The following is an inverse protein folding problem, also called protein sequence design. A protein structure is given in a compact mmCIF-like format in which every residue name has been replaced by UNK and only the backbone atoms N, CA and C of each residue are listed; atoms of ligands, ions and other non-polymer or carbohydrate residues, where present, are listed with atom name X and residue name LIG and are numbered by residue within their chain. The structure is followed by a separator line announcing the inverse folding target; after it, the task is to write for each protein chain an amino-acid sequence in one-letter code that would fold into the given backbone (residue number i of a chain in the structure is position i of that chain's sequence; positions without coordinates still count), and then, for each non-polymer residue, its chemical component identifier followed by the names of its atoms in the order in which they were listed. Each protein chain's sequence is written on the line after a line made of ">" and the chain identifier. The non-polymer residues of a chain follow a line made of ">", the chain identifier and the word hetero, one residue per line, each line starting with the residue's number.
data_IF_554819424595
#
_entry.id   IF_554819424595
#
_cell.length_a   1.000
_cell.length_b   1.000
_cell.length_c   1.000
_cell.angle_alpha   90.00
_cell.angle_beta   90.00
_cell.angle_gamma   90.00
#
_symmetry.space_group_name_H-M   'P 1'
#
loop_
_entity.id
_entity.type
_entity.pdbx_description
1 polymer ?
#
# COMPACT_ATOMS: atom_id res chain seq x y z
N UNK A 1 -14.05 -26.10 35.43
CA UNK A 1 -13.32 -25.80 33.47
C UNK A 1 -13.53 -24.63 33.12
N UNK A 2 -12.69 -23.30 33.10
CA UNK A 2 -13.66 -22.16 32.81
C UNK A 2 -13.02 -22.34 31.22
N UNK A 3 -14.35 -22.09 30.33
CA UNK A 3 -13.54 -21.94 28.52
C UNK A 3 -13.92 -20.34 28.06
N UNK A 4 -13.20 -19.74 27.27
CA UNK A 4 -13.32 -18.31 26.63
C UNK A 4 -13.07 -18.51 25.13
N UNK A 5 -13.97 -17.88 23.97
CA UNK A 5 -13.60 -17.63 23.09
C UNK A 5 -12.78 -16.73 22.81
N UNK A 6 -11.95 -16.16 22.66
CA UNK A 6 -10.71 -15.23 22.56
C UNK A 6 -10.77 -14.98 21.17
N UNK A 7 -10.42 -13.24 20.46
CA UNK A 7 -10.05 -13.10 19.40
C UNK A 7 -9.19 -13.65 18.81
N UNK A 8 -9.19 -13.80 17.42
CA UNK A 8 -8.21 -15.03 16.40
C UNK A 8 -7.24 -13.98 16.07
N UNK A 9 -7.49 -13.01 16.05
CA UNK A 9 -6.45 -11.77 15.78
C UNK A 9 -5.70 -11.69 17.42
N UNK A 10 -5.66 -12.43 18.64
CA UNK A 10 -4.71 -12.10 19.55
C UNK A 10 -3.07 -12.98 18.99
N UNK A 11 -1.99 -12.02 19.48
CA UNK A 11 -1.07 -12.85 19.11
C UNK A 11 -0.47 -14.13 19.96
N UNK A 12 -0.22 -15.08 19.08
CA UNK A 12 0.09 -16.40 18.80
C UNK A 12 0.92 -16.38 20.17
N UNK A 13 1.99 -15.49 20.14
CA UNK A 13 3.34 -15.88 21.27
C UNK A 13 2.99 -15.01 22.71
N UNK A 14 2.08 -13.96 22.69
CA UNK A 14 1.86 -13.67 23.64
C UNK A 14 0.98 -14.77 24.47
N UNK A 15 0.01 -15.47 23.81
CA UNK A 15 -0.39 -16.70 24.36
C UNK A 15 0.45 -17.53 24.73
N UNK A 16 1.66 -17.55 24.10
CA UNK A 16 2.49 -18.99 24.64
C UNK A 16 3.24 -18.33 25.54
N UNK A 17 3.64 -17.06 25.69
CA UNK A 17 4.49 -16.44 27.12
C UNK A 17 3.56 -16.81 28.37
N UNK A 18 2.09 -16.92 28.41
CA UNK A 18 1.34 -17.91 29.36
C UNK A 18 1.47 -18.54 29.45
N UNK A 19 1.13 -20.01 28.39
CA UNK A 19 1.53 -21.41 28.73
C UNK A 19 2.56 -21.95 28.73
N UNK A 20 3.54 -21.10 28.49
CA UNK A 20 5.23 -21.35 28.64
C UNK A 20 5.08 -23.11 28.04
N UNK A 21 4.65 -23.58 26.37
CA UNK A 21 5.22 -24.69 26.05
C UNK A 21 6.62 -24.71 25.41
N UNK A 22 6.79 -25.54 25.21
CA UNK A 22 8.46 -26.00 24.87
C UNK A 22 8.49 -24.96 23.14
N UNK A 23 9.63 -24.21 23.43
CA UNK A 23 10.25 -23.44 22.12
C UNK A 23 9.51 -24.00 20.38
N UNK A 24 10.15 -25.75 20.36
CA UNK A 24 9.83 -26.16 19.55
C UNK A 24 8.06 -26.14 19.02
N UNK A 25 7.59 -26.12 20.41
CA UNK A 25 6.48 -26.93 19.71
C UNK A 25 5.40 -25.04 19.44
N UNK A 26 6.00 -24.58 19.71
CA UNK A 26 5.94 -23.01 19.55
C UNK A 26 5.88 -22.86 18.26
N UNK A 27 7.19 -23.31 17.62
CA UNK A 27 7.34 -22.74 16.30
C UNK A 27 6.87 -23.69 15.43
N UNK A 28 6.19 -24.66 15.85
CA UNK A 28 5.24 -25.18 14.75
C UNK A 28 4.17 -24.68 14.83
N UNK A 29 3.60 -24.73 15.56
CA UNK A 29 2.14 -24.43 16.16
C UNK A 29 1.83 -22.89 15.53
N UNK A 30 2.95 -22.42 15.74
CA UNK A 30 2.97 -20.46 15.34
C UNK A 30 2.64 -20.77 13.30
N UNK A 31 3.18 -21.57 12.89
CA UNK A 31 2.69 -21.43 11.33
C UNK A 31 1.29 -22.12 11.21
N UNK A 32 0.80 -22.00 11.76
CA UNK A 32 -0.81 -22.92 12.04
C UNK A 32 -1.50 -21.56 11.99
N UNK A 33 -1.35 -20.76 12.69
CA UNK A 33 -2.00 -19.55 13.64
C UNK A 33 -2.50 -18.73 12.37
N UNK A 34 -2.10 -18.60 10.79
CA UNK A 34 -2.75 -18.21 9.84
C UNK A 34 -3.30 -19.11 8.85
N UNK A 35 -4.93 -18.36 8.57
CA UNK A 35 -5.60 -19.33 7.14
C UNK A 35 -5.25 -18.53 6.08
N UNK A 36 -5.00 -18.70 4.80
CA UNK A 36 -4.84 -17.80 3.62
C UNK A 36 -5.63 -18.31 2.69
N UNK A 37 -6.09 -17.38 1.40
CA UNK A 37 -6.92 -18.05 0.34
C UNK A 37 -5.71 -17.56 -0.55
N UNK A 38 -5.97 -18.07 -1.90
CA UNK A 38 -5.30 -17.91 -2.91
C UNK A 38 -6.33 -18.25 -4.29
N UNK A 39 -6.88 -17.16 -4.85
CA UNK A 39 -7.51 -17.80 -5.94
C UNK A 39 -6.58 -17.74 -7.14
N UNK A 40 -7.23 -19.01 -7.87
CA UNK A 40 -5.91 -19.36 -8.91
C UNK A 40 -7.26 -19.06 -10.29
N UNK A 41 -6.62 -18.20 -11.31
CA UNK A 41 -7.51 -18.04 -12.28
C UNK A 41 -7.06 -19.12 -13.50
N UNK A 42 -7.90 -18.94 -14.44
CA UNK A 42 -7.56 -20.37 -15.94
C UNK A 42 -6.62 -21.13 -15.48
N UNK A 43 -6.56 -21.77 -14.34
CA UNK A 43 -5.70 -23.14 -14.32
C UNK A 43 -6.41 -24.11 -15.20
N UNK A 44 -5.18 -24.92 -15.72
CA UNK A 44 -5.66 -26.02 -16.50
C UNK A 44 -6.23 -27.39 -15.55
N UNK A 45 -7.36 -27.97 -16.19
CA UNK A 45 -7.77 -29.17 -15.27
C UNK A 45 -6.55 -30.63 -14.91
N UNK A 46 -5.72 -30.62 -15.70
CA UNK A 46 -4.85 -31.75 -15.45
C UNK A 46 -3.78 -30.60 -13.82
N UNK A 47 -3.69 -29.03 -13.96
CA UNK A 47 -3.12 -28.50 -12.81
C UNK A 47 -3.69 -28.79 -11.67
N UNK A 48 -5.25 -28.67 -11.61
CA UNK A 48 -5.90 -28.17 -10.69
C UNK A 48 -6.42 -29.78 -10.04
N UNK A 49 -6.20 -30.95 -10.93
CA UNK A 49 -6.25 -32.02 -9.94
C UNK A 49 -4.59 -32.61 -9.31
N UNK A 50 -3.84 -31.80 -10.12
CA UNK A 50 -2.77 -32.55 -9.07
C UNK A 50 -2.36 -31.80 -7.87
N UNK A 51 -2.84 -30.45 -8.17
CA UNK A 51 -2.45 -29.31 -7.24
C UNK A 51 -3.85 -29.70 -5.83
N UNK A 52 -5.14 -30.24 -6.39
CA UNK A 52 -5.85 -31.09 -5.37
C UNK A 52 -5.62 -32.11 -4.48
N UNK A 53 -4.75 -32.89 -5.42
CA UNK A 53 -4.41 -34.20 -4.47
C UNK A 53 -3.27 -33.72 -3.76
N UNK A 54 -2.44 -33.09 -4.01
CA UNK A 54 -1.02 -32.34 -2.92
C UNK A 54 -1.59 -31.49 -1.99
N UNK A 55 -2.72 -30.59 -2.09
CA UNK A 55 -3.52 -30.36 -1.21
C UNK A 55 -4.18 -30.61 0.06
N UNK A 56 -4.91 -31.63 -0.48
CA UNK A 56 -5.35 -32.60 -0.04
C UNK A 56 -4.25 -33.54 1.40
N UNK A 57 -3.25 -34.21 0.44
CA UNK A 57 -2.56 -35.08 0.79
C UNK A 57 -1.64 -34.01 2.13
N UNK A 58 -1.55 -32.82 2.42
CA UNK A 58 -1.23 -32.14 3.21
C UNK A 58 -2.16 -31.79 4.27
N UNK A 59 -3.63 -31.60 4.14
CA UNK A 59 -5.09 -31.27 5.01
C UNK A 59 -5.13 -29.89 4.74
N UNK A 60 -4.68 -29.51 3.24
CA UNK A 60 -5.19 -28.41 2.52
C UNK A 60 -6.43 -28.32 1.86
N UNK A 61 -7.12 -27.03 1.72
CA UNK A 61 -8.09 -27.75 0.84
C UNK A 61 -7.68 -27.01 -0.39
N UNK A 62 -8.45 -27.19 -1.41
CA UNK A 62 -8.53 -26.34 -2.96
C UNK A 62 -10.07 -27.23 -3.08
N UNK A 63 -10.70 -25.79 -3.83
CA UNK A 63 -12.24 -25.38 -4.36
C UNK A 63 -12.27 -25.43 -5.94
N UNK A 64 -12.73 -26.73 -6.14
CA UNK A 64 -12.23 -26.57 -7.88
C UNK A 64 -13.92 -26.52 -8.39
N UNK A 65 -13.90 -26.40 -9.83
CA UNK A 65 -15.10 -26.41 -10.91
C UNK A 65 -15.18 -27.93 -11.29
N UNK A 66 -16.64 -28.27 -11.11
CA UNK A 66 -17.08 -29.49 -10.87
C UNK A 66 -17.24 -30.08 -12.45
N UNK A 67 -16.32 -29.46 -13.60
CA UNK A 67 -15.80 -30.20 -14.81
C UNK A 67 -13.88 -30.48 -14.69
N UNK A 68 -13.66 -30.37 -13.28
CA UNK A 68 -12.12 -30.70 -13.06
C UNK A 68 -11.60 -31.89 -13.20
N UNK A 69 -12.79 -32.61 -12.72
CA UNK A 69 -12.76 -34.36 -13.00
C UNK A 69 -12.54 -34.82 -14.41
N UNK A 70 -13.32 -34.06 -14.90
CA UNK A 70 -13.50 -34.79 -16.32
C UNK A 70 -12.61 -34.16 -17.84
N UNK A 71 -10.99 -33.39 -17.09
CA UNK A 71 -10.32 -32.64 -18.15
C UNK A 71 -10.88 -31.37 -18.96
N UNK A 72 -12.31 -31.00 -17.97
CA UNK A 72 -12.75 -29.69 -19.07
C UNK A 72 -11.33 -28.30 -19.24
N UNK A 73 -12.46 -27.14 -19.39
CA UNK A 73 -11.72 -26.31 -19.65
C UNK A 73 -10.99 -25.68 -18.83
N UNK A 74 -10.04 -24.96 -18.90
CA UNK A 74 -9.41 -23.87 -17.84
C UNK A 74 -10.31 -23.32 -16.90
N UNK A 75 -10.01 -23.23 -15.63
CA UNK A 75 -11.24 -22.40 -14.89
C UNK A 75 -10.30 -22.28 -13.03
N UNK A 76 -11.48 -21.64 -13.05
CA UNK A 76 -10.92 -20.58 -11.35
C UNK A 76 -10.93 -21.88 -10.36
N UNK A 77 -9.79 -21.84 -9.53
CA UNK A 77 -9.95 -23.08 -8.01
C UNK A 77 -9.79 -22.14 -6.60
N UNK A 78 -9.50 -21.97 -5.58
CA UNK A 78 -9.31 -21.85 -4.73
C UNK A 78 -8.42 -22.38 -3.78
N UNK A 79 -7.29 -22.05 -3.77
CA UNK A 79 -6.51 -22.43 -2.33
C UNK A 79 -6.37 -22.23 -1.09
N UNK A 80 -7.55 -23.19 0.04
CA UNK A 80 -7.06 -22.59 1.82
C UNK A 80 -6.28 -23.23 2.26
N UNK A 81 -5.32 -22.60 2.64
CA UNK A 81 -3.95 -23.36 3.32
C UNK A 81 -3.02 -22.51 4.63
N UNK A 82 -3.14 -23.12 5.46
CA UNK A 82 -1.96 -22.31 6.53
C UNK A 82 -0.37 -21.99 5.73
N UNK A 83 0.02 -21.30 6.72
CA UNK A 83 1.50 -21.33 5.89
C UNK A 83 2.57 -22.27 6.35
N UNK A 84 1.91 -23.10 7.40
CA UNK A 84 2.84 -24.53 7.25
C UNK A 84 2.50 -25.03 5.73
N UNK A 85 1.42 -25.38 5.47
CA UNK A 85 0.82 -26.17 4.25
C UNK A 85 1.36 -25.87 3.23
N UNK A 86 1.50 -24.15 3.11
CA UNK A 86 1.38 -23.71 2.21
C UNK A 86 3.72 -24.18 1.89
N UNK A 87 4.24 -23.81 2.77
CA UNK A 87 5.41 -24.52 2.57
C UNK A 87 6.14 -25.45 2.34
N UNK A 88 5.01 -26.73 2.44
CA UNK A 88 5.22 -28.04 2.29
C UNK A 88 4.17 -27.65 0.97
N UNK A 89 3.45 -27.40 0.30
CA UNK A 89 2.72 -27.42 -0.96
C UNK A 89 3.77 -27.12 -2.50
N UNK A 90 4.09 -25.49 -1.56
CA UNK A 90 5.05 -25.28 -2.67
C UNK A 90 6.23 -25.84 -2.51
N UNK A 91 7.06 -26.57 -1.95
CA UNK A 91 7.82 -27.91 -2.16
C UNK A 91 7.23 -29.07 -3.66
N UNK A 92 6.11 -29.48 -3.18
CA UNK A 92 5.77 -30.57 -4.10
C UNK A 92 5.51 -29.61 -5.38
N UNK A 93 4.66 -28.36 -5.39
CA UNK A 93 4.25 -27.90 -6.95
C UNK A 93 5.69 -27.70 -7.25
N UNK A 94 6.97 -27.29 -6.84
CA UNK A 94 8.02 -27.27 -7.49
C UNK A 94 8.37 -28.00 -8.63
N UNK A 95 8.23 -28.87 -8.41
CA UNK A 95 8.85 -30.17 -9.09
C UNK A 95 7.32 -30.74 -10.32
N UNK A 96 5.94 -30.19 -10.44
CA UNK A 96 5.17 -29.85 -10.82
C UNK A 96 4.87 -29.58 -12.33
N UNK A 97 4.47 -29.97 -13.37
CA UNK A 97 4.33 -29.22 -14.39
C UNK A 97 2.79 -28.41 -14.11
N UNK A 98 2.71 -28.10 -15.77
CA UNK A 98 1.50 -27.30 -15.92
C UNK A 98 1.00 -25.87 -15.38
N UNK A 99 2.48 -25.10 -15.24
CA UNK A 99 2.46 -23.80 -14.10
C UNK A 99 2.58 -24.08 -12.65
N UNK A 100 2.59 -25.37 -12.47
CA UNK A 100 2.24 -25.36 -10.88
C UNK A 100 4.23 -24.53 -10.44
N UNK A 101 4.99 -24.81 -10.77
CA UNK A 101 6.03 -24.58 -10.35
C UNK A 101 5.93 -23.02 -10.33
N UNK A 102 5.45 -22.28 -10.99
CA UNK A 102 4.85 -20.73 -10.77
C UNK A 102 4.50 -20.30 -9.81
N UNK A 103 3.61 -21.10 -9.20
CA UNK A 103 2.29 -21.18 -8.28
C UNK A 103 3.68 -21.10 -6.63
N UNK A 104 4.38 -22.13 -7.39
CA UNK A 104 5.15 -22.53 -6.11
C UNK A 104 6.46 -21.59 -5.82
N UNK A 105 6.60 -20.54 -6.49
CA UNK A 105 7.39 -19.56 -6.53
C UNK A 105 6.36 -18.66 -5.88
N UNK A 106 5.63 -18.03 -6.57
CA UNK A 106 4.19 -17.31 -5.71
C UNK A 106 3.99 -17.37 -4.34
N UNK A 107 3.72 -18.92 -4.20
CA UNK A 107 3.29 -19.51 -2.65
C UNK A 107 4.35 -19.35 -1.93
N UNK A 108 5.55 -19.35 -2.20
CA UNK A 108 7.10 -18.57 -1.12
C UNK A 108 7.22 -17.12 -1.02
N UNK A 109 6.45 -16.25 -1.86
CA UNK A 109 6.43 -14.80 -1.68
C UNK A 109 6.55 -14.16 -0.19
N UNK A 110 6.51 -12.79 0.11
CA UNK A 110 6.35 -12.51 1.39
C UNK A 110 4.67 -11.80 1.59
N UNK A 111 4.02 -12.46 2.08
CA UNK A 111 2.81 -11.57 2.49
C UNK A 111 3.12 -10.89 3.82
N UNK A 112 4.26 -10.47 4.34
CA UNK A 112 4.01 -9.49 5.34
C UNK A 112 3.60 -8.30 5.76
N UNK A 113 2.49 -8.21 6.42
CA UNK A 113 2.02 -7.18 6.80
C UNK A 113 2.91 -6.31 7.61
N UNK A 114 2.76 -4.99 7.61
CA UNK A 114 3.24 -3.91 8.70
C UNK A 114 3.07 -3.87 9.90
N UNK A 115 3.97 -3.62 10.72
CA UNK A 115 3.30 -3.60 12.63
C UNK A 115 3.58 -2.32 12.75
N UNK A 116 3.71 -1.13 11.95
CA UNK A 116 3.24 0.08 12.43
C UNK A 116 3.07 1.15 10.64
N UNK A 117 2.12 2.05 11.30
CA UNK A 117 2.02 3.01 9.79
C UNK A 117 2.76 3.92 10.10
N UNK A 118 3.07 4.11 8.72
CA UNK A 118 3.79 5.74 8.71
C UNK A 118 2.99 6.65 8.44
N UNK A 119 2.94 7.99 8.85
CA UNK A 119 2.16 9.06 8.63
C UNK A 119 2.72 9.61 7.41
N UNK A 120 2.26 10.56 6.27
CA UNK A 120 2.69 10.95 5.51
C UNK A 120 1.71 12.21 5.55
N UNK A 121 1.54 13.46 5.97
CA UNK A 121 1.13 14.35 5.69
C UNK A 121 0.94 15.26 4.51
N UNK A 122 -0.08 15.47 3.81
CA UNK A 122 -0.33 16.35 2.56
C UNK A 122 -0.14 17.79 2.35
N UNK A 123 0.61 18.67 1.85
CA UNK A 123 0.39 20.30 1.71
C UNK A 123 0.32 20.29 0.88
N UNK A 124 -0.28 20.82 0.01
CA UNK A 124 -1.27 21.47 -1.40
C UNK A 124 -0.99 22.73 -1.13
N UNK A 125 0.50 23.25 -1.80
CA UNK A 125 0.53 24.77 -2.41
C UNK A 125 -0.50 25.57 -2.89
N UNK A 126 -1.17 24.79 -3.61
CA UNK A 126 -2.12 25.50 -5.01
C UNK A 126 -3.71 25.60 -4.16
N UNK A 127 -3.99 25.19 -3.25
CA UNK A 127 -5.58 25.46 -2.45
C UNK A 127 -5.60 26.67 -1.82
N UNK A 128 -4.63 27.56 -1.37
CA UNK A 128 -4.63 28.32 -0.67
C UNK A 128 -4.51 29.77 -1.27
N UNK A 129 -5.26 29.92 -2.22
CA UNK A 129 -5.05 31.72 -2.49
C UNK A 129 -3.48 32.51 -3.28
N UNK A 130 -3.27 31.60 -4.25
CA UNK A 130 -1.98 32.29 -4.63
C UNK A 130 -2.14 33.61 -5.44
N UNK A 131 -2.40 34.95 -5.13
CA UNK A 131 -2.67 36.74 -5.91
C UNK A 131 -1.94 36.94 -5.03
N UNK A 132 -0.52 37.65 -5.68
CA UNK A 132 0.23 38.54 -5.86
C UNK A 132 1.16 38.89 -4.64
N UNK A 133 0.77 38.44 -3.26
CA UNK A 133 1.42 38.57 -2.66
C UNK A 133 2.32 37.07 -1.34
N UNK A 134 3.14 36.85 -2.38
CA UNK A 134 4.08 35.37 -2.20
C UNK A 134 4.53 35.59 -0.49
N UNK A 135 4.45 36.22 0.19
CA UNK A 135 5.28 36.00 1.78
C UNK A 135 4.18 35.66 2.40
N UNK A 136 2.73 35.45 2.34
CA UNK A 136 1.56 34.93 3.06
C UNK A 136 1.54 33.66 3.16
N UNK A 137 1.86 32.92 1.95
CA UNK A 137 1.47 31.27 1.77
C UNK A 137 2.51 30.59 2.40
N UNK A 138 3.86 30.93 2.19
CA UNK A 138 4.85 29.92 2.18
C UNK A 138 4.94 30.42 4.05
N UNK A 139 4.34 31.32 4.40
CA UNK A 139 4.59 31.02 5.88
C UNK A 139 3.52 29.90 6.30
N UNK A 140 2.29 30.06 5.97
CA UNK A 140 0.74 29.00 6.24
C UNK A 140 1.62 28.01 6.15
N UNK A 141 1.96 27.62 4.79
CA UNK A 141 2.43 26.35 4.73
C UNK A 141 3.13 25.78 5.61
N UNK A 142 4.48 26.92 5.68
CA UNK A 142 5.74 26.15 6.61
C UNK A 142 5.03 25.60 7.95
N UNK A 143 3.91 26.67 8.79
CA UNK A 143 3.63 26.27 9.62
C UNK A 143 2.55 24.70 9.97
N UNK A 144 1.78 24.90 8.55
CA UNK A 144 1.66 23.61 8.75
C UNK A 144 2.65 22.30 8.25
N UNK A 145 3.37 22.14 8.03
CA UNK A 145 4.26 21.90 7.71
C UNK A 145 4.59 20.94 9.29
N UNK A 146 5.35 22.42 10.07
CA UNK A 146 5.83 22.34 11.43
C UNK A 146 4.75 21.62 13.09
N UNK A 147 3.30 21.89 12.14
CA UNK A 147 2.06 21.21 13.25
C UNK A 147 1.84 19.59 12.92
N UNK A 148 2.30 19.44 11.26
CA UNK A 148 2.29 17.95 10.96
C UNK A 148 3.60 17.44 11.62
N UNK A 149 4.49 17.81 11.85
CA UNK A 149 5.64 17.08 12.13
C UNK A 149 5.35 16.67 13.29
N UNK A 150 4.77 18.20 14.32
CA UNK A 150 4.45 17.81 16.12
C UNK A 150 3.66 16.82 16.03
N UNK A 151 2.64 16.87 15.03
CA UNK A 151 1.91 15.73 15.41
C UNK A 151 2.15 14.14 15.15
N UNK A 152 3.12 14.22 14.44
CA UNK A 152 4.03 13.13 14.46
C UNK A 152 3.65 12.11 12.55
N UNK A 153 4.01 13.22 11.91
CA UNK A 153 4.01 12.86 10.63
C UNK A 153 5.53 12.33 10.59
N UNK A 154 5.89 11.22 9.71
CA UNK A 154 7.12 10.77 9.50
C UNK A 154 7.31 11.06 8.03
N UNK A 155 6.24 11.36 7.19
CA UNK A 155 6.50 11.94 5.81
C UNK A 155 5.74 13.40 5.81
N UNK A 156 6.43 14.25 4.44
CA UNK A 156 5.71 15.33 4.19
C UNK A 156 5.70 15.41 3.13
N UNK A 157 4.48 15.40 2.21
CA UNK A 157 4.58 15.30 0.52
C UNK A 157 3.96 16.47 0.05
N UNK A 158 4.64 17.37 -0.36
CA UNK A 158 4.28 18.85 -0.71
C UNK A 158 3.86 18.72 -2.19
N UNK A 159 3.09 19.67 -2.66
CA UNK A 159 2.40 19.69 -4.15
C UNK A 159 1.64 20.89 -4.42
N UNK A 160 2.58 20.90 -5.61
CA UNK A 160 2.15 22.67 -5.80
C UNK A 160 1.53 22.53 -7.10
N UNK A 161 0.97 21.47 -7.63
CA UNK A 161 0.19 20.95 -8.93
C UNK A 161 -1.05 20.38 -8.49
N UNK A 162 -2.30 20.28 -8.82
CA UNK A 162 -3.85 19.21 -8.78
C UNK A 162 -3.64 18.28 -9.64
N UNK A 163 -3.54 17.42 -8.69
CA UNK A 163 -3.51 15.85 -9.39
C UNK A 163 -5.05 15.33 -9.47
N UNK A 164 -6.11 16.28 -9.05
CA UNK A 164 -7.76 15.86 -8.93
C UNK A 164 -7.84 15.71 -10.48
N UNK A 165 -8.85 14.73 -10.31
CA UNK A 165 -9.92 14.38 -11.34
C UNK A 165 -10.36 16.09 -12.50
N UNK A 166 -10.08 15.67 -13.59
CA UNK A 166 -9.88 16.67 -14.54
C UNK A 166 -9.06 18.12 -14.43
N UNK A 167 -7.86 18.05 -13.90
CA UNK A 167 -6.88 18.88 -13.91
C UNK A 167 -6.03 19.04 -15.05
N UNK A 168 -6.04 20.39 -15.12
CA UNK A 168 -4.43 20.44 -16.48
C UNK A 168 -3.62 21.00 -15.55
N UNK A 169 -2.41 20.52 -16.27
CA UNK A 169 -1.21 20.76 -15.77
C UNK A 169 -1.08 22.28 -16.64
N UNK A 170 -0.36 23.06 -15.35
CA UNK A 170 -0.26 24.52 -15.36
C UNK A 170 1.15 24.57 -16.01
N UNK A 171 1.95 24.06 -16.40
CA UNK A 171 3.17 23.76 -16.85
C UNK A 171 4.50 24.18 -15.56
N UNK A 172 5.80 23.56 -16.26
CA UNK A 172 6.77 23.70 -15.31
C UNK A 172 7.15 24.85 -14.76
N UNK A 173 7.04 25.88 -15.09
CA UNK A 173 7.36 27.19 -14.71
C UNK A 173 6.27 27.89 -13.65
N UNK A 174 5.35 27.90 -13.75
CA UNK A 174 4.30 28.16 -12.77
C UNK A 174 4.12 26.80 -11.44
N UNK A 175 4.58 25.57 -11.88
CA UNK A 175 4.97 24.41 -10.81
C UNK A 175 6.15 25.00 -9.80
N UNK A 176 7.23 25.44 -10.38
CA UNK A 176 8.22 25.93 -10.09
C UNK A 176 8.24 27.09 -9.18
N UNK A 177 7.55 27.92 -9.80
CA UNK A 177 6.90 29.68 -9.24
C UNK A 177 6.49 29.28 -8.01
N UNK A 178 5.49 28.04 -7.55
CA UNK A 178 4.86 27.88 -6.39
C UNK A 178 5.34 27.12 -5.40
N UNK A 179 6.59 25.83 -5.68
CA UNK A 179 7.39 25.80 -5.08
C UNK A 179 8.48 26.14 -4.33
N UNK A 180 9.09 27.04 -5.29
CA UNK A 180 10.38 27.51 -4.84
C UNK A 180 10.91 27.96 -3.61
N UNK A 181 10.29 29.02 -3.41
CA UNK A 181 9.86 30.08 -1.93
C UNK A 181 9.57 28.85 -0.57
N UNK A 182 8.47 27.74 -0.90
CA UNK A 182 7.95 26.94 0.32
C UNK A 182 9.68 26.22 0.73
N UNK A 183 9.99 25.36 -0.61
CA UNK A 183 11.26 24.24 -0.69
C UNK A 183 12.46 25.11 -0.08
N UNK A 184 12.60 26.60 -0.27
CA UNK A 184 13.79 27.24 0.37
C UNK A 184 13.76 27.23 1.50
N UNK A 185 12.73 27.91 1.98
CA UNK A 185 12.30 27.87 3.27
C UNK A 185 12.08 26.45 4.37
N UNK A 186 11.62 25.78 4.06
CA UNK A 186 12.00 23.69 4.48
C UNK A 186 13.53 23.61 4.81
N UNK A 187 14.28 23.98 3.55
CA UNK A 187 15.51 24.03 4.08
C UNK A 187 16.52 24.92 5.02
N UNK A 188 15.90 25.90 4.57
CA UNK A 188 16.59 26.94 5.59
C UNK A 188 16.22 26.98 7.06
N UNK A 189 14.72 26.44 7.47
CA UNK A 189 14.74 26.00 8.44
C UNK A 189 15.02 24.74 9.06
N UNK A 190 15.76 23.76 8.62
CA UNK A 190 15.93 22.45 8.52
C UNK A 190 14.93 21.54 8.78
N UNK A 191 13.85 21.79 7.98
CA UNK A 191 12.26 20.75 8.46
C UNK A 191 12.82 19.47 7.94
N UNK A 192 14.04 19.60 6.76
CA UNK A 192 14.07 18.22 6.39
C UNK A 192 14.58 17.43 7.12
N UNK A 193 15.07 17.57 7.78
CA UNK A 193 16.29 16.67 9.08
C UNK A 193 15.05 16.31 9.83
N UNK A 194 13.92 16.72 10.10
CA UNK A 194 12.66 16.05 10.94
C UNK A 194 11.80 15.01 10.71
N UNK A 195 11.90 15.14 9.05
CA UNK A 195 10.50 14.31 8.58
C UNK A 195 11.35 13.95 7.22
N UNK A 196 10.50 12.98 6.62
CA UNK A 196 11.46 12.63 5.47
C UNK A 196 10.30 13.43 4.52
N UNK A 197 11.04 14.37 3.38
CA UNK A 197 10.34 15.01 2.15
C UNK A 197 9.80 14.52 1.02
N UNK A 198 8.39 14.81 0.64
CA UNK A 198 8.65 14.19 -0.77
C UNK A 198 8.07 14.96 -1.73
N UNK A 199 7.89 15.25 -2.88
CA UNK A 199 7.80 16.00 -4.02
C UNK A 199 6.61 15.33 -4.55
N UNK A 200 4.76 15.62 -4.80
CA UNK A 200 4.15 15.04 -5.79
C UNK A 200 4.44 15.81 -6.74
N UNK A 201 5.28 15.12 -8.06
CA UNK A 201 5.23 15.95 -9.29
C UNK A 201 5.88 14.87 -10.02
N UNK A 202 5.91 15.23 -11.23
CA UNK A 202 6.77 14.68 -12.50
C UNK A 202 7.32 15.84 -13.09
N UNK A 203 7.71 17.18 -12.60
CA UNK A 203 8.04 17.64 -13.41
C UNK A 203 9.74 17.58 -13.03
N UNK A 204 10.80 17.33 -13.99
CA UNK A 204 12.21 16.69 -13.43
C UNK A 204 12.83 18.23 -12.83
N UNK A 205 12.76 19.09 -13.32
CA UNK A 205 13.23 20.20 -13.00
C UNK A 205 12.84 20.81 -11.78
N UNK A 206 11.44 20.67 -11.47
CA UNK A 206 11.37 20.55 -9.94
C UNK A 206 11.91 19.63 -9.08
N UNK A 207 11.56 18.78 -9.45
CA UNK A 207 11.97 17.82 -8.81
C UNK A 207 13.41 17.44 -8.11
N UNK A 208 14.47 18.00 -9.42
CA UNK A 208 15.76 18.28 -9.22
C UNK A 208 16.24 19.75 -8.02
N UNK A 209 15.72 20.14 -8.09
CA UNK A 209 15.39 21.40 -7.51
C UNK A 209 15.24 21.09 -5.77
N UNK A 210 13.91 20.27 -5.60
CA UNK A 210 13.75 19.76 -4.29
C UNK A 210 14.72 18.59 -3.76
N UNK A 211 15.09 18.22 -4.51
CA UNK A 211 16.49 16.99 -4.43
C UNK A 211 17.56 17.88 -3.51
N UNK A 212 17.84 18.95 -4.33
CA UNK A 212 19.09 19.50 -3.75
C UNK A 212 18.77 20.45 -2.72
N UNK A 213 17.43 20.51 -2.41
CA UNK A 213 17.55 21.37 -0.73
C UNK A 213 16.57 20.23 0.13
N UNK A 214 17.26 18.65 0.31
CA UNK A 214 17.34 17.92 1.06
C UNK A 214 15.85 16.86 1.01
N UNK A 215 15.07 16.91 0.02
CA UNK A 215 13.77 15.67 -0.11
C UNK A 215 14.53 14.26 -0.42
N UNK A 216 13.89 13.62 0.15
CA UNK A 216 14.38 12.01 0.26
C UNK A 216 13.12 11.31 -1.15
N UNK A 217 12.03 11.43 -1.41
CA UNK A 217 11.75 10.78 -2.02
C UNK A 217 10.92 11.73 -3.30
N UNK A 218 10.87 11.02 -4.56
CA UNK A 218 9.97 11.49 -5.61
C UNK A 218 8.56 10.82 -5.86
N UNK A 219 7.82 11.46 -5.25
CA UNK A 219 6.21 10.51 -5.49
C UNK A 219 5.30 11.23 -6.60
N UNK A 220 5.62 10.47 -7.66
CA UNK A 220 5.35 10.43 -9.16
C UNK A 220 4.05 9.18 -9.82
N UNK A 221 2.96 10.24 -9.95
CA UNK A 221 1.73 9.79 -10.06
C UNK A 221 1.70 9.21 -11.36
N UNK A 222 2.89 9.14 -12.24
CA UNK A 222 2.77 8.81 -13.99
C UNK A 222 3.49 7.96 -13.95
N UNK A 223 4.23 7.11 -12.65
CA UNK A 223 5.42 5.74 -13.11
C UNK A 223 6.12 6.13 -14.19
N UNK A 224 6.87 7.56 -14.56
CA UNK A 224 8.11 7.62 -15.72
C UNK A 224 9.07 7.23 -15.26
N UNK A 225 9.34 6.21 -16.16
CA UNK A 225 10.82 5.51 -15.50
C UNK A 225 12.07 6.51 -16.21
N UNK A 226 11.76 7.66 -16.34
CA UNK A 226 13.04 8.39 -16.35
C UNK A 226 12.91 9.39 -14.89
N UNK A 227 12.03 9.43 -14.46
CA UNK A 227 12.08 10.05 -13.05
C UNK A 227 12.48 9.01 -11.73
N UNK A 228 12.72 7.91 -12.07
CA UNK A 228 13.44 6.40 -11.52
C UNK A 228 14.94 6.95 -11.58
N UNK A 229 14.99 7.37 -12.86
CA UNK A 229 16.48 7.38 -13.23
C UNK A 229 17.24 8.68 -12.25
N UNK A 230 16.31 9.50 -12.20
CA UNK A 230 16.68 11.04 -10.81
C UNK A 230 16.38 10.74 -10.00
N UNK A 231 15.95 9.84 -9.29
CA UNK A 231 15.85 9.17 -8.21
C UNK A 231 16.91 8.35 -7.64
N UNK A 232 17.53 7.31 -8.32
CA UNK A 232 18.76 6.90 -8.20
C UNK A 232 20.26 7.37 -8.23
N UNK A 233 20.12 8.81 -9.24
CA UNK A 233 21.09 9.60 -9.15
C UNK A 233 21.10 10.42 -7.82
N UNK A 234 20.18 10.63 -6.78
CA UNK A 234 20.20 11.33 -5.75
C UNK A 234 20.08 10.03 -4.61
N UNK A 235 20.10 8.88 -5.03
CA UNK A 235 19.66 7.86 -4.00
C UNK A 235 18.53 8.31 -2.68
N UNK A 236 17.36 8.50 -3.28
CA UNK A 236 16.28 8.55 -2.94
C UNK A 236 15.40 7.72 -3.17
N UNK A 237 14.26 7.79 -2.62
CA UNK A 237 12.84 6.49 -2.87
C UNK A 237 12.16 7.00 -3.67
N UNK A 238 11.61 6.44 -4.89
CA UNK A 238 10.62 6.42 -5.90
C UNK A 238 9.47 5.53 -5.26
N UNK A 239 8.48 6.76 -5.27
CA UNK A 239 6.65 6.37 -5.00
C UNK A 239 6.31 5.91 -6.62
N UNK A 240 6.06 4.90 -6.84
CA UNK A 240 5.32 4.44 -8.44
C UNK A 240 3.82 4.13 -7.94
N UNK A 241 3.05 5.15 -8.78
CA UNK A 241 1.64 5.03 -8.41
C UNK A 241 1.33 4.03 -9.81
N UNK A 242 0.14 3.50 -9.85
CA UNK A 242 -1.18 2.89 -10.55
C UNK A 242 -1.95 3.70 -10.85
N UNK A 243 -1.87 4.48 -11.92
CA UNK A 243 -2.82 5.11 -12.48
C UNK A 243 -3.21 4.56 -14.41
N UNK A 244 -4.82 4.31 -14.49
CA UNK A 244 -5.18 4.17 -15.57
C UNK A 244 -5.50 5.67 -16.85
N UNK A 245 -5.41 5.70 -17.93
CA UNK A 245 -4.95 6.77 -18.61
C UNK A 245 -4.40 8.03 -17.85
N UNK A 246 -4.91 9.04 -18.02
CA UNK A 246 -4.32 10.69 -17.02
C UNK A 246 -4.88 11.13 -16.08
N UNK A 247 -4.49 12.13 -15.40
CA UNK A 247 -5.29 12.70 -14.83
C UNK A 247 -6.99 13.64 -15.52
N UNK A 248 -6.62 13.73 -16.37
CA UNK A 248 -7.30 14.93 -17.31
C UNK A 248 -8.81 13.88 -17.89
N UNK A 249 -8.39 12.70 -18.05
CA UNK A 249 -9.54 11.57 -18.66
C UNK A 249 -9.60 10.30 -17.94
N UNK A 250 -8.66 10.10 -16.60
CA UNK A 250 -9.23 8.96 -16.17
C UNK A 250 -10.61 8.62 -15.32
N UNK A 251 -11.18 9.48 -15.16
CA UNK A 251 -12.46 8.95 -14.70
C UNK A 251 -13.69 9.07 -15.86
N UNK A 252 -13.34 9.16 -17.15
CA UNK A 252 -14.07 8.31 -18.06
C UNK A 252 -14.09 7.07 -18.58
N UNK A 253 -15.38 6.86 -17.44
CA UNK A 253 -15.05 5.03 -17.84
C UNK A 253 -14.73 4.36 -18.06
N UNK A 254 -13.50 4.25 -16.81
CA UNK A 254 -12.43 3.57 -16.17
C UNK A 254 -12.86 1.98 -16.49
N UNK A 255 -12.34 0.85 -16.68
CA UNK A 255 -12.89 -0.24 -16.71
C UNK A 255 -11.50 -1.21 -16.67
N UNK A 256 -11.71 -2.15 -16.07
CA UNK A 256 -10.64 -3.28 -15.90
C UNK A 256 -11.64 -4.85 -16.11
N UNK A 257 -11.03 -5.77 -16.59
CA UNK A 257 -11.67 -7.04 -16.75
C UNK A 257 -10.70 -7.72 -15.89
N UNK A 258 -9.77 -7.44 -15.55
CA UNK A 258 -8.99 -8.26 -14.50
C UNK A 258 -8.67 -7.55 -13.11
N UNK A 259 -9.08 -6.34 -12.40
CA UNK A 259 -8.48 -5.08 -11.54
C UNK A 259 -7.14 -5.85 -11.21
N UNK A 260 -6.69 -6.91 -10.06
CA UNK A 260 -5.61 -6.71 -9.53
C UNK A 260 -4.98 -7.68 -10.42
N UNK A 261 -4.91 -8.46 -10.91
CA UNK A 261 -3.84 -9.13 -12.35
C UNK A 261 -3.72 -8.00 -13.16
N UNK A 262 -4.03 -7.08 -13.67
CA UNK A 262 -3.56 -5.64 -14.57
C UNK A 262 -2.75 -5.03 -13.77
N UNK A 263 -3.08 -4.75 -12.69
CA UNK A 263 -2.19 -3.77 -11.54
C UNK A 263 -1.17 -4.04 -11.10
N UNK A 264 -1.33 -5.80 -10.98
CA UNK A 264 0.08 -6.61 -10.75
C UNK A 264 1.11 -6.56 -11.68
N UNK A 265 0.76 -6.84 -12.92
CA UNK A 265 1.27 -6.96 -14.08
C UNK A 265 1.81 -5.58 -14.42
N UNK A 266 1.14 -4.61 -14.13
CA UNK A 266 1.86 -3.14 -14.19
C UNK A 266 3.46 -3.00 -13.77
N UNK A 267 2.71 -2.81 -11.95
CA UNK A 267 3.79 -3.14 -11.00
C UNK A 267 4.98 -4.15 -11.58
N UNK A 268 4.62 -5.56 -11.45
CA UNK A 268 5.75 -6.47 -12.26
C UNK A 268 7.01 -5.86 -13.31
N UNK A 269 6.36 -5.02 -14.44
CA UNK A 269 6.89 -4.78 -15.63
C UNK A 269 7.66 -3.28 -14.95
N UNK A 270 6.78 -2.34 -14.00
CA UNK A 270 7.80 -1.17 -14.03
C UNK A 270 8.77 -1.56 -12.84
N UNK A 271 8.77 -2.16 -11.87
CA UNK A 271 9.53 -2.39 -10.65
C UNK A 271 10.93 -3.13 -11.53
N UNK A 272 10.87 -4.10 -12.46
CA UNK A 272 11.95 -4.39 -13.68
C UNK A 272 12.57 -3.23 -14.05
N UNK A 273 11.95 -2.21 -14.63
CA UNK A 273 12.40 -1.26 -15.65
C UNK A 273 13.20 -0.14 -14.22
N UNK A 274 12.48 0.17 -13.41
CA UNK A 274 13.11 1.14 -12.32
C UNK A 274 14.43 0.24 -11.90
N UNK A 275 14.76 -0.78 -11.25
CA UNK A 275 15.84 -1.78 -10.71
C UNK A 275 16.60 -1.66 -12.15
N UNK A 276 16.49 -1.88 -13.04
CA UNK A 276 16.81 -1.97 -14.30
C UNK A 276 18.15 -0.41 -14.57
N UNK A 277 17.56 0.84 -14.02
CA UNK A 277 17.90 2.27 -13.83
C UNK A 277 18.85 2.22 -12.49
N UNK A 278 18.88 1.29 -11.82
CA UNK A 278 19.11 0.94 -10.18
C UNK A 278 18.45 2.23 -9.02
N UNK A 279 17.16 2.33 -9.59
CA UNK A 279 16.49 2.20 -7.97
C UNK A 279 16.10 1.38 -7.05
N UNK A 280 16.31 1.36 -6.61
CA UNK A 280 15.79 -0.25 -5.14
C UNK A 280 15.29 0.24 -3.89
N UNK A 281 15.11 1.73 -3.81
CA UNK A 281 14.00 2.31 -2.61
C UNK A 281 12.93 2.88 -3.41
N UNK A 282 12.17 1.60 -3.85
CA UNK A 282 10.38 1.77 -4.39
C UNK A 282 9.35 1.28 -3.18
N UNK A 283 8.17 2.53 -3.25
CA UNK A 283 7.26 2.32 -2.54
C UNK A 283 6.58 1.80 -4.00
N UNK A 284 5.34 1.01 -3.72
CA UNK A 284 4.27 0.84 -5.06
C UNK A 284 2.54 2.04 -4.22
N UNK A 285 2.07 2.75 -5.09
CA UNK A 285 1.13 3.17 -4.79
C UNK A 285 -0.48 2.42 -5.76
N UNK A 286 -1.42 1.90 -5.26
CA UNK A 286 -2.69 1.40 -6.27
C UNK A 286 -3.24 2.19 -6.67
N UNK A 287 -3.26 3.59 -6.38
CA UNK A 287 -3.88 4.47 -7.22
C UNK A 287 -5.22 4.72 -6.74
N UNK A 288 -5.74 4.39 -5.30
CA UNK A 288 -7.16 4.78 -4.95
C UNK A 288 -7.91 6.65 -5.83
N UNK A 289 -8.46 6.53 -6.37
CA UNK A 289 -9.23 7.11 -7.48
C UNK A 289 -8.66 7.63 -8.35
N UNK A 290 -7.65 6.86 -8.67
CA UNK A 290 -7.11 7.17 -10.25
C UNK A 290 -7.09 6.16 -11.02
N UNK A 291 -8.14 6.84 -11.98
CA UNK A 291 -8.99 5.54 -13.32
C UNK A 291 -9.80 4.41 -12.82
N UNK A 292 -10.77 4.63 -11.47
CA UNK A 292 -11.17 3.21 -11.13
C UNK A 292 -12.14 3.85 -10.53
N UNK A 293 -13.42 2.83 -10.52
CA UNK A 293 -14.53 3.09 -9.81
C UNK A 293 -14.55 2.97 -8.52
N UNK A 294 -15.45 3.91 -7.96
CA UNK A 294 -15.62 3.80 -6.11
C UNK A 294 -15.81 2.12 -6.25
N UNK A 295 -16.22 1.13 -6.52
CA UNK A 295 -16.34 -0.34 -6.33
C UNK A 295 -14.56 -0.71 -6.48
N UNK A 296 -14.22 -0.40 -7.56
CA UNK A 296 -12.58 -1.33 -7.76
C UNK A 296 -11.58 -0.26 -6.64
N UNK A 297 -11.99 1.05 -6.24
CA UNK A 297 -11.45 1.40 -4.99
C UNK A 297 -11.15 0.72 -3.30
N UNK A 298 -12.81 0.22 -3.31
CA UNK A 298 -12.40 -0.65 -1.72
C UNK A 298 -12.48 -1.94 -2.40
N UNK A 299 -12.61 -2.68 -3.36
CA UNK A 299 -11.78 -3.80 -3.84
C UNK A 299 -10.39 -3.82 -3.50
N UNK A 300 -9.15 -2.68 -4.13
CA UNK A 300 -8.60 -3.01 -3.52
C UNK A 300 -7.53 -2.42 -2.83
N UNK A 301 -8.62 -2.00 -1.66
CA UNK A 301 -7.89 -1.51 0.03
C UNK A 301 -8.38 -3.13 0.63
N UNK A 302 -9.16 -3.87 -0.09
CA UNK A 302 -9.77 -4.92 0.84
C UNK A 302 -8.64 -5.71 0.59
N UNK A 303 -8.19 -6.24 -1.13
CA UNK A 303 -7.26 -7.15 -1.52
C UNK A 303 -5.55 -6.80 -1.55
N UNK A 304 -5.53 -5.56 -1.06
CA UNK A 304 -3.88 -4.42 -0.79
C UNK A 304 -2.50 -5.97 -0.59
N UNK A 305 -3.34 -6.58 0.19
CA UNK A 305 -2.58 -7.89 0.96
C UNK A 305 -1.54 -8.35 -0.44
N UNK A 306 -2.20 -8.96 -1.18
CA UNK A 306 -1.70 -9.42 -2.76
C UNK A 306 -0.34 -8.58 -2.88
N UNK A 307 -0.47 -7.10 -2.62
CA UNK A 307 0.82 -6.36 -3.67
C UNK A 307 1.78 -6.45 -2.81
N UNK A 308 1.74 -7.29 -1.54
CA UNK A 308 3.27 -7.49 -0.50
C UNK A 308 4.36 -8.85 -0.87
N UNK A 309 3.45 -9.42 -2.50
CA UNK A 309 4.43 -10.42 -2.72
C UNK A 309 5.24 -9.93 -3.36
N UNK A 310 5.28 -8.73 -3.70
CA UNK A 310 6.65 -7.74 -4.38
C UNK A 310 7.68 -7.56 -3.47
N UNK A 311 7.42 -7.53 -2.23
CA UNK A 311 8.39 -7.09 -1.06
C UNK A 311 8.48 -5.83 -0.38
N UNK A 312 8.05 -4.64 -1.41
CA UNK A 312 8.13 -3.36 -1.26
C UNK A 312 7.05 -2.60 -0.27
N UNK A 313 7.24 -1.36 0.25
CA UNK A 313 6.59 -0.87 0.78
C UNK A 313 5.17 -0.82 0.05
N UNK A 314 3.87 -0.40 0.71
CA UNK A 314 2.88 0.22 -0.19
C UNK A 314 2.43 1.32 1.08
N UNK A 315 2.14 2.47 -0.01
CA UNK A 315 1.61 3.46 0.17
C UNK A 315 -0.42 3.50 -0.59
N UNK A 316 -1.07 4.06 0.64
CA UNK A 316 -2.49 4.84 0.49
C UNK A 316 -2.73 5.82 0.52
N UNK A 317 -3.35 6.67 -0.03
CA UNK A 317 -4.02 7.73 -0.13
C UNK A 317 -5.07 7.66 -0.65
N UNK A 318 -6.53 7.11 1.04
CA UNK A 318 -7.68 7.19 0.75
C UNK A 318 -8.26 8.66 1.04
N UNK A 319 -7.63 9.84 1.79
CA UNK A 319 -8.27 10.99 3.37
C UNK A 319 -9.21 11.76 1.96
N UNK A 320 -10.47 11.85 1.99
CA UNK A 320 -11.57 13.06 1.90
C UNK A 320 -11.94 12.83 0.74
N UNK A 321 -11.26 11.20 -0.29
CA UNK A 321 -11.43 11.40 -1.53
C UNK A 321 -13.04 10.62 -2.01
N UNK A 322 -14.10 10.73 -3.59
CA UNK A 322 -14.70 10.95 -3.93
C UNK A 322 -15.42 9.08 -3.49
N UNK A 323 -14.81 8.34 -3.96
CA UNK A 323 -15.59 6.75 -3.11
C UNK A 323 -15.96 6.74 -2.08
N UNK A 324 -15.77 7.67 -0.94
CA UNK A 324 -16.31 7.97 0.62
C UNK A 324 -17.79 8.89 0.51
N UNK A 325 -18.20 9.23 -0.72
CA UNK A 325 -19.42 10.26 -1.03
C UNK A 325 -20.05 9.45 -1.82
N UNK A 326 -19.27 8.28 -2.70
CA UNK A 326 -20.44 7.57 -3.00
C UNK A 326 -21.30 6.35 -1.84
N UNK A 327 -21.06 6.38 -1.03
CA UNK A 327 -21.42 5.33 -0.33
C UNK A 327 -22.26 6.14 1.36
N UNK A 328 -21.68 6.85 1.38
CA UNK A 328 -21.67 7.97 1.99
C UNK A 328 -21.59 9.43 1.97
N UNK A 329 -22.58 10.16 1.02
CA UNK A 329 -22.70 11.73 0.42
C UNK A 329 -22.35 12.43 1.37
N UNK A 330 -21.37 13.34 1.68
CA UNK A 330 -20.88 14.07 2.18
C UNK A 330 -19.84 15.16 1.59
N UNK A 331 -19.78 16.59 2.19
CA UNK A 331 -19.09 17.64 1.83
C UNK A 331 -17.40 17.06 2.28
N UNK A 332 -16.44 17.69 1.47
CA UNK A 332 -15.07 17.16 1.59
C UNK A 332 -14.50 17.00 3.08
N UNK A 333 -14.90 18.13 3.57
CA UNK A 333 -14.84 18.58 5.34
C UNK A 333 -15.26 17.26 6.01
N UNK A 334 -16.46 16.92 5.23
CA UNK A 334 -16.96 15.85 6.52
C UNK A 334 -16.83 14.24 6.08
N UNK A 335 -15.41 14.14 5.37
CA UNK A 335 -15.38 12.39 5.14
C UNK A 335 -14.18 12.01 6.13
N UNK A 336 -13.79 12.86 7.25
CA UNK A 336 -12.60 12.31 7.79
C UNK A 336 -13.08 11.20 8.54
N UNK A 337 -14.25 10.12 9.44
CA UNK A 337 -14.95 9.24 9.37
C UNK A 337 -14.30 8.17 8.24
N UNK A 338 -14.77 8.68 7.40
CA UNK A 338 -14.55 7.70 6.47
C UNK A 338 -13.32 7.29 5.45
N UNK A 339 -12.41 8.18 5.71
CA UNK A 339 -10.78 8.58 5.42
C UNK A 339 -10.45 7.72 7.02
N UNK A 340 -10.41 7.71 8.28
CA UNK A 340 -10.01 7.11 9.22
C UNK A 340 -9.99 5.65 8.62
N UNK A 341 -11.21 4.92 8.48
CA UNK A 341 -11.99 3.74 8.32
C UNK A 341 -11.15 2.63 7.03
N UNK A 342 -10.74 3.67 6.02
CA UNK A 342 -10.09 3.23 5.04
C UNK A 342 -8.58 3.14 5.26
N UNK A 343 -7.86 4.34 5.61
CA UNK A 343 -6.78 3.90 5.93
C UNK A 343 -6.64 2.74 7.17
N UNK A 344 -7.31 2.84 8.10
CA UNK A 344 -7.24 1.53 8.74
C UNK A 344 -7.28 0.03 8.50
N UNK A 345 -8.33 0.31 7.33
CA UNK A 345 -8.09 -1.14 6.42
C UNK A 345 -7.33 -1.18 5.50
N UNK A 346 -6.91 -0.53 4.89
CA UNK A 346 -5.65 -0.52 4.19
C UNK A 346 -4.32 -0.78 4.97
N UNK A 347 -4.15 -0.36 6.27
CA UNK A 347 -3.04 -0.94 7.00
C UNK A 347 -2.78 -2.50 7.43
N UNK A 348 -4.08 -2.96 8.15
CA UNK A 348 -4.48 -3.95 8.20
C UNK A 348 -4.41 -5.08 7.09
N UNK A 349 -4.20 -4.82 6.02
CA UNK A 349 -4.44 -5.05 4.76
C UNK A 349 -2.49 -4.74 3.84
N UNK A 350 -1.99 -4.33 4.44
CA UNK A 350 -0.36 -4.17 4.04
C UNK A 350 -0.09 -2.42 3.66
N UNK A 351 -0.46 -1.88 3.52
CA UNK A 351 -0.12 -0.29 3.81
C UNK A 351 0.66 -0.05 4.76
N UNK A 352 1.87 -0.09 4.50
CA UNK A 352 3.07 0.53 5.43
C UNK A 352 2.74 2.23 5.43
N UNK A 353 2.50 2.76 4.67
CA UNK A 353 2.33 4.79 4.25
C UNK A 353 1.15 4.70 4.40
N UNK A 354 0.71 5.71 4.98
CA UNK A 354 -0.74 6.58 4.95
C UNK A 354 -0.79 7.52 4.77
N UNK A 355 -1.09 8.31 3.14
CA UNK A 355 -1.11 9.77 3.35
C UNK A 355 -2.87 10.52 3.57
N UNK A 356 -2.33 11.17 4.30
CA UNK A 356 -3.38 12.14 4.61
C UNK A 356 -3.30 13.58 4.86
N UNK A 357 -4.18 14.06 4.76
CA UNK A 357 -4.72 15.28 5.31
C UNK A 357 -4.82 15.68 6.82
N UNK A 358 -4.73 15.00 7.37
CA UNK A 358 -5.56 14.81 9.23
C UNK A 358 -4.64 14.07 10.04
N UNK A 359 -3.08 14.31 10.00
CA UNK A 359 -2.18 13.92 10.36
C UNK A 359 -2.84 13.44 12.18
N UNK A 360 -3.06 14.63 13.13
CA UNK A 360 -3.46 14.39 14.53
C UNK A 360 -4.25 13.52 14.56
N UNK A 361 -5.32 12.94 13.87
CA UNK A 361 -6.34 12.06 14.13
C UNK A 361 -5.87 10.82 13.60
N UNK A 362 -5.13 10.47 12.00
CA UNK A 362 -4.30 9.05 11.58
C UNK A 362 -4.14 8.92 13.25
N UNK A 363 -2.74 9.45 13.41
CA UNK A 363 -1.79 9.28 14.64
C UNK A 363 -2.17 8.96 15.86
N UNK A 364 -3.23 9.54 16.00
CA UNK A 364 -4.56 9.27 17.47
C UNK A 364 -4.94 7.82 17.26
N UNK A 365 -5.31 7.61 15.77
CA UNK A 365 -5.77 6.04 15.38
C UNK A 365 -5.02 5.47 15.76
N UNK A 366 -3.71 5.20 14.93
CA UNK A 366 -2.93 4.09 14.58
C UNK A 366 -2.28 4.01 16.11
N UNK A 367 -1.92 4.66 17.18
CA UNK A 367 -1.20 5.10 18.28
C UNK A 367 -2.43 3.64 19.40
N UNK A 368 -3.74 3.92 18.91
CA UNK A 368 -4.49 3.02 19.60
C UNK A 368 -4.59 1.64 19.08
N UNK A 369 -4.87 1.56 17.94
CA UNK A 369 -4.19 0.60 17.17
C UNK A 369 -3.41 -0.34 17.87
N UNK A 370 -1.99 0.57 17.81
CA UNK A 370 -0.64 -0.17 18.24
C UNK A 370 -0.84 -0.51 19.54
N UNK A 371 -1.55 0.53 20.65
CA UNK A 371 -2.15 -0.24 22.02
C UNK A 371 -2.80 -1.35 21.95
N UNK A 372 -4.15 -2.13 21.68
CA UNK A 372 -4.79 -3.03 21.09
C UNK A 372 -3.98 -4.03 20.81
N UNK A 373 -3.00 -4.01 19.60
CA UNK A 373 -2.22 -5.28 19.45
C UNK A 373 -1.19 -5.56 19.98
N UNK A 374 -0.80 -4.67 21.34
CA UNK A 374 0.44 -5.04 22.25
C UNK A 374 -0.62 -5.05 24.00
N UNK A 375 -1.59 -5.25 23.76
CA UNK A 375 -2.21 -5.84 25.04
C UNK A 375 -1.92 -7.71 25.36
N UNK A 376 -1.38 -7.97 26.08
CA UNK A 376 -1.48 -9.03 26.53
C UNK A 376 -2.57 -9.47 27.11
N UNK A 377 -3.42 -10.60 26.54
CA UNK A 377 -4.95 -11.38 27.61
C UNK A 377 -4.75 -11.01 29.32
N UNK A 378 -3.48 -11.66 29.49
CA UNK A 378 -2.83 -12.42 30.75
C UNK A 378 -1.83 -10.91 31.80
N UNK A 379 -2.32 -10.08 31.62
CA UNK A 379 -0.95 -9.44 32.01
C UNK A 379 -0.46 -9.68 33.35
N UNK A 380 0.98 -10.02 33.35
CA UNK A 380 1.90 -10.79 34.81
C UNK A 380 1.70 -9.62 35.72
N UNK A 381 0.59 -9.23 36.24
CA UNK A 381 0.27 -8.28 37.37
C UNK A 381 -0.42 -9.56 38.51
N UNK A 382 0.74 -10.91 39.23
CA UNK A 382 0.44 -11.04 40.86
C UNK A 382 1.71 -10.34 40.98
#
# INVERSE_FOLDING_TARGET
>A
MKIFKINQETNFDEICKFISPSKEGQAIMKKKANLNFFLLKDIRSPAANILKQDALSIGAELVTHKNTILNGENSTALLIATDAQIKELAKKEAVQDFGLKNLAKFLKSNFKKPVRAQIMGVVNINEDSFNAQSRVDTKSGIKKIEEMIEDGAEYIDVGAVSSRPGSKYVGAKVEFERLKDIVAEIYRLNLHEKAKFSLDSFDEYCLEYALNHGFKMINDITADTNLARLAAKYGVQYCLMHMQNSPENMQDSPHYDDLLGEIDSFFADKIAKVRELGCEDIVLDVGVGFGKTPQDNLLLIKHLEHFLHFGLPLLVGASRKSVINFYSPSDVSKRLPGSLYLHQKAFENGASIIRTHDVSEHVQMFKIDEAMRNLSLWSQNG
#
